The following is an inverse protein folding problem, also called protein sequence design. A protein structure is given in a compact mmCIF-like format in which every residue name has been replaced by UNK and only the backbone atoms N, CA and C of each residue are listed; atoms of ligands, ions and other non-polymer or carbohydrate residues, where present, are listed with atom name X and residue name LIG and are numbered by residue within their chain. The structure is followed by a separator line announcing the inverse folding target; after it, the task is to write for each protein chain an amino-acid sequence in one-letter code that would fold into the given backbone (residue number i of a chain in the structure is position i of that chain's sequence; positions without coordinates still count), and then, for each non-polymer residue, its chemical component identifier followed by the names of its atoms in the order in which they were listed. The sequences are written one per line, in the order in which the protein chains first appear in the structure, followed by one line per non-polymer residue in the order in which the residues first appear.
data_IF_756201589384
#
_entry.id   IF_756201589384
#
_cell.length_a   1.000
_cell.length_b   1.000
_cell.length_c   1.000
_cell.angle_alpha   90.00
_cell.angle_beta   90.00
_cell.angle_gamma   90.00
#
_symmetry.space_group_name_H-M   'P 1'
#
loop_
_entity.id
_entity.type
_entity.pdbx_description
1 polymer ?
#
# COMPACT_ATOMS: atom_id res chain seq x y z
N UNK A 1 -14.31 11.36 -33.80
CA UNK A 1 -14.56 11.97 -32.92
C UNK A 1 -14.18 10.37 -32.24
N UNK A 2 -14.34 9.14 -32.26
CA UNK A 2 -13.96 7.67 -31.30
C UNK A 2 -12.29 7.62 -31.25
N UNK A 3 -11.20 8.15 -32.36
CA UNK A 3 -10.30 7.68 -32.24
C UNK A 3 -9.60 8.80 -31.27
N UNK A 4 -10.19 10.35 -31.23
CA UNK A 4 -9.99 11.10 -29.88
C UNK A 4 -10.03 10.23 -28.77
N UNK A 5 -11.31 10.00 -28.95
CA UNK A 5 -11.71 9.34 -27.26
C UNK A 5 -10.75 8.66 -27.40
N UNK A 6 -10.24 7.27 -27.69
CA UNK A 6 -9.13 6.62 -27.85
C UNK A 6 -7.67 7.34 -27.31
N UNK A 7 -7.46 8.08 -28.07
CA UNK A 7 -6.18 8.85 -27.49
C UNK A 7 -6.13 9.07 -26.50
N UNK A 8 -7.07 9.63 -25.70
CA UNK A 8 -7.64 10.23 -24.73
C UNK A 8 -7.04 9.59 -23.35
N UNK A 9 -8.23 8.57 -23.68
CA UNK A 9 -8.37 7.17 -22.49
C UNK A 9 -6.89 6.39 -22.56
N UNK A 10 -6.16 6.27 -23.74
CA UNK A 10 -4.38 6.05 -23.87
C UNK A 10 -3.56 7.07 -23.07
N UNK A 11 -3.72 8.15 -23.33
CA UNK A 11 -2.87 9.14 -22.39
C UNK A 11 -3.44 9.60 -21.16
N UNK A 12 -4.65 8.58 -20.94
CA UNK A 12 -4.98 8.61 -19.31
C UNK A 12 -4.18 7.83 -18.39
N UNK A 13 -4.70 6.50 -19.30
CA UNK A 13 -3.84 5.35 -18.53
C UNK A 13 -2.45 5.68 -18.74
N UNK A 14 -2.00 6.20 -19.04
CA UNK A 14 -0.46 6.06 -19.70
C UNK A 14 0.18 6.81 -18.49
N UNK A 15 -0.50 7.97 -18.29
CA UNK A 15 -0.33 9.00 -17.48
C UNK A 15 -0.38 8.06 -15.57
N UNK A 16 -1.62 7.39 -15.38
CA UNK A 16 -1.66 7.13 -14.10
C UNK A 16 -0.33 6.10 -13.77
N UNK A 17 -0.53 4.97 -15.02
CA UNK A 17 0.86 4.66 -15.08
C UNK A 17 2.07 4.81 -15.02
N UNK A 18 2.70 6.23 -15.54
CA UNK A 18 4.09 7.18 -15.52
C UNK A 18 3.75 7.34 -13.74
N UNK A 19 2.83 8.25 -12.85
CA UNK A 19 2.41 8.54 -11.91
C UNK A 19 2.85 7.36 -10.73
N UNK A 20 2.19 5.75 -11.08
CA UNK A 20 2.31 4.78 -10.42
C UNK A 20 3.55 4.42 -10.06
N UNK A 21 4.50 4.29 -11.60
CA UNK A 21 5.72 3.99 -11.10
C UNK A 21 7.04 5.21 -11.19
N UNK A 22 6.63 5.79 -10.21
CA UNK A 22 7.71 6.74 -10.15
C UNK A 22 8.14 6.27 -8.70
N UNK A 23 10.13 5.93 -8.84
CA UNK A 23 10.45 5.36 -7.91
C UNK A 23 9.95 6.14 -6.71
N UNK A 24 9.65 5.21 -5.44
CA UNK A 24 9.69 5.89 -4.43
C UNK A 24 10.82 5.76 -3.42
N UNK A 25 11.11 6.29 -2.49
CA UNK A 25 12.47 6.08 -1.39
C UNK A 25 11.77 4.84 -0.96
N UNK A 26 10.83 3.91 -1.02
CA UNK A 26 10.15 3.03 -0.03
C UNK A 26 10.69 1.77 -0.90
N UNK A 27 10.67 0.66 0.33
CA UNK A 27 11.39 -0.41 -0.12
C UNK A 27 10.26 -1.33 -1.19
N UNK A 28 10.74 -2.03 -1.82
CA UNK A 28 9.99 -2.88 -3.16
C UNK A 28 8.59 -3.26 -2.57
N UNK A 29 7.68 -3.73 -2.76
CA UNK A 29 6.83 -4.14 -2.57
C UNK A 29 5.83 -4.66 -3.13
N UNK A 30 4.48 -5.37 -3.17
CA UNK A 30 3.76 -6.18 -4.28
C UNK A 30 3.12 -4.85 -4.83
N UNK A 31 3.25 -4.62 -6.12
CA UNK A 31 2.71 -3.93 -7.16
C UNK A 31 1.15 -3.54 -6.79
N UNK A 32 0.61 -2.92 -6.92
CA UNK A 32 -0.84 -2.50 -6.81
C UNK A 32 -1.27 -1.46 -8.16
N UNK A 33 -2.71 -1.53 -8.02
CA UNK A 33 -3.34 -1.09 -9.63
C UNK A 33 -3.02 0.40 -9.66
N UNK A 34 -2.88 0.96 -10.37
CA UNK A 34 -2.79 2.33 -10.62
C UNK A 34 -4.27 3.24 -10.08
N UNK A 35 -3.86 4.49 -8.92
CA UNK A 35 -5.22 4.73 -8.12
C UNK A 35 -5.65 4.06 -7.23
N UNK A 36 -5.35 2.72 -6.87
CA UNK A 36 -6.43 1.93 -6.23
C UNK A 36 -4.64 1.26 -5.27
N UNK A 37 -3.53 1.47 -5.72
CA UNK A 37 -2.87 0.13 -5.07
C UNK A 37 -3.11 -1.09 -4.66
N UNK A 38 -3.18 -1.67 -3.99
CA UNK A 38 -2.86 -3.05 -3.32
C UNK A 38 -4.35 -2.85 -2.03
N UNK A 39 -5.05 -2.17 -2.42
CA UNK A 39 -6.70 -1.80 -1.79
C UNK A 39 -7.15 -3.09 -1.66
N UNK A 40 -7.22 -3.50 -3.16
CA UNK A 40 -8.72 -4.73 -3.14
C UNK A 40 -7.68 -5.89 -2.58
N UNK A 41 -6.04 -6.27 -2.74
CA UNK A 41 -5.55 -7.30 -1.99
C UNK A 41 -5.44 -7.68 -0.96
N UNK A 42 -5.44 -6.30 0.22
CA UNK A 42 -5.50 -6.65 1.74
C UNK A 42 -7.26 -6.96 1.90
N UNK A 43 -6.70 -8.21 2.96
CA UNK A 43 -8.44 -8.77 3.17
C UNK A 43 -8.30 -7.92 4.40
N UNK A 44 -9.97 -8.24 4.43
CA UNK A 44 -10.69 -7.74 6.35
C UNK A 44 -10.56 -8.43 7.04
N UNK A 45 -10.50 -9.52 6.92
CA UNK A 45 -10.14 -10.80 8.12
C UNK A 45 -9.11 -11.72 7.52
N UNK A 46 -7.86 -11.63 8.63
CA UNK A 46 -6.98 -12.66 7.83
C UNK A 46 -6.39 -11.99 7.70
N UNK A 47 -5.47 -10.62 7.54
CA UNK A 47 -4.96 -9.57 7.60
C UNK A 47 -2.74 -10.04 7.40
N UNK A 48 -2.53 -11.06 8.54
CA UNK A 48 -1.40 -11.55 9.48
C UNK A 48 -1.02 -12.61 8.29
N UNK A 49 -2.01 -13.61 8.09
CA UNK A 49 -1.97 -14.48 6.94
C UNK A 49 -1.04 -14.07 5.39
N UNK A 50 -1.78 -13.02 4.97
CA UNK A 50 -1.43 -12.39 3.86
C UNK A 50 -0.09 -11.47 3.84
N UNK A 51 -0.25 -10.86 5.13
CA UNK A 51 1.42 -10.37 5.40
C UNK A 51 2.57 -11.38 5.36
N UNK A 52 2.50 -12.64 5.38
CA UNK A 52 3.23 -13.57 5.76
C UNK A 52 3.69 -14.41 4.72
N UNK A 53 2.57 -14.16 3.45
CA UNK A 53 3.06 -14.78 2.04
C UNK A 53 3.50 -13.04 1.72
N UNK A 54 3.47 -11.96 1.75
CA UNK A 54 3.80 -11.04 1.10
C UNK A 54 5.90 -10.59 1.73
N UNK A 55 6.04 -11.40 3.55
CA UNK A 55 7.24 -11.36 3.98
C UNK A 55 7.72 -12.28 3.00
N UNK A 56 7.20 -13.31 2.64
CA UNK A 56 7.84 -15.11 1.84
C UNK A 56 8.45 -14.30 0.41
N UNK A 57 7.54 -13.48 -0.63
CA UNK A 57 7.55 -12.99 -1.47
C UNK A 57 8.60 -11.95 -2.02
N UNK A 58 8.65 -10.73 -0.64
CA UNK A 58 9.42 -9.46 -0.67
C UNK A 58 10.08 -8.95 0.75
N UNK A 59 10.29 -10.11 1.97
CA UNK A 59 11.11 -10.34 2.37
C UNK A 59 10.63 -9.46 4.07
N UNK A 60 11.93 -8.92 4.71
CA UNK A 60 11.26 -8.77 5.78
C UNK A 60 10.33 -7.07 6.23
N UNK A 61 10.72 -6.16 5.17
CA UNK A 61 10.34 -4.90 4.73
C UNK A 61 9.85 -4.92 3.35
N UNK A 62 8.78 -4.77 3.65
CA UNK A 62 8.30 -4.24 2.01
C UNK A 62 7.13 -2.88 2.48
N UNK A 63 6.74 -1.61 1.02
CA UNK A 63 6.08 -1.12 1.25
C UNK A 63 4.49 -1.36 0.56
N UNK A 64 3.39 -1.35 1.04
CA UNK A 64 2.13 -1.44 -0.13
C UNK A 64 1.81 -0.05 -0.18
N UNK A 65 0.64 0.29 -1.18
CA UNK A 65 -0.51 1.19 -0.81
C UNK A 65 -1.92 1.06 -1.21
N UNK A 66 -2.06 1.41 -0.48
CA UNK A 66 -3.41 1.35 -0.04
C UNK A 66 -4.36 2.60 -0.74
N UNK A 67 -5.18 2.71 -1.68
CA UNK A 67 -6.14 4.18 -1.80
C UNK A 67 -5.07 5.42 -2.10
N UNK A 68 -4.03 5.34 -2.39
CA UNK A 68 -2.76 6.68 -2.04
C UNK A 68 -2.26 6.68 -1.12
N UNK A 69 -2.32 5.85 0.07
CA UNK A 69 -1.83 5.90 1.08
C UNK A 69 -0.81 4.75 1.50
N UNK A 70 0.80 5.33 1.43
CA UNK A 70 1.64 4.52 1.32
C UNK A 70 2.03 3.65 3.17
N UNK A 71 1.95 2.55 2.66
CA UNK A 71 1.86 1.72 4.19
C UNK A 71 3.28 0.81 4.17
N UNK A 72 4.39 1.40 5.41
CA UNK A 72 5.20 0.32 5.40
C UNK A 72 5.29 -0.82 6.07
N UNK A 73 5.52 -1.97 6.11
CA UNK A 73 4.89 -2.96 6.61
C UNK A 73 6.72 -3.58 7.31
N UNK A 74 6.44 -3.95 8.92
CA UNK A 74 7.65 -4.33 9.14
C UNK A 74 7.32 -5.91 9.51
N UNK A 75 7.75 -6.95 9.06
CA UNK A 75 7.45 -8.32 9.15
C UNK A 75 8.55 -9.47 9.35
N UNK A 76 9.55 -8.47 10.45
CA UNK A 76 10.60 -9.40 11.29
C UNK A 76 10.67 -8.09 12.73
N UNK A 77 10.72 -8.88 13.67
CA UNK A 77 10.58 -8.65 15.05
C UNK A 77 12.32 -7.59 14.94
N UNK A 78 13.42 -8.23 14.04
CA UNK A 78 14.62 -6.80 14.59
C UNK A 78 14.22 -5.90 13.68
N UNK A 79 13.32 -5.44 12.73
CA UNK A 79 12.77 -4.33 11.86
C UNK A 79 11.85 -3.47 12.54
N UNK A 80 11.32 -4.24 13.45
CA UNK A 80 10.33 -3.09 14.35
C UNK A 80 10.84 -2.48 15.30
N UNK A 81 11.76 -3.54 16.25
CA UNK A 81 12.37 -3.17 17.10
C UNK A 81 13.64 -2.26 16.88
N UNK A 82 14.14 -2.14 15.42
CA UNK A 82 14.89 -0.66 14.55
C UNK A 82 14.14 0.57 14.83
N UNK A 83 13.16 0.30 14.13
CA UNK A 83 12.24 1.25 14.30
C UNK A 83 11.54 1.91 15.35
N UNK A 84 11.02 0.95 16.39
CA UNK A 84 10.14 1.14 17.57
C UNK A 84 11.39 1.69 18.70
N UNK A 85 12.68 1.18 18.50
CA UNK A 85 13.49 1.82 19.84
C UNK A 85 14.06 3.04 19.33
N UNK A 86 14.80 2.98 18.17
CA UNK A 86 16.00 3.57 17.46
C UNK A 86 15.10 5.12 16.58
N UNK A 87 13.73 4.38 16.04
CA UNK A 87 13.31 5.75 15.47
C UNK A 87 11.92 6.38 15.97
N UNK A 88 11.65 6.00 17.26
CA UNK A 88 10.27 6.42 18.43
C UNK A 88 10.07 7.80 17.80
N UNK A 89 11.00 8.45 18.16
CA UNK A 89 10.74 10.14 18.15
C UNK A 89 9.80 10.22 16.37
N UNK A 90 10.04 10.36 15.59
CA UNK A 90 9.61 10.58 13.90
C UNK A 90 8.58 9.33 13.88
N UNK A 91 8.73 8.03 14.65
CA UNK A 91 7.85 7.32 14.52
C UNK A 91 6.57 7.33 15.20
N UNK A 92 6.49 8.22 16.08
CA UNK A 92 5.55 8.26 17.22
C UNK A 92 4.12 8.89 17.13
N UNK A 93 4.41 9.02 15.61
CA UNK A 93 2.79 9.51 15.21
C UNK A 93 1.63 8.23 14.29
N UNK A 94 0.29 9.00 15.14
CA UNK A 94 -0.77 7.98 15.13
C UNK A 94 -1.55 8.44 13.43
N UNK A 95 -1.51 8.09 12.27
CA UNK A 95 -2.44 7.66 11.05
C UNK A 95 -3.81 7.95 11.78
N UNK A 96 -4.78 9.48 11.40
CA UNK A 96 -6.24 9.12 11.32
C UNK A 96 -6.78 8.61 10.74
N UNK A 97 -7.53 7.27 10.99
CA UNK A 97 -8.00 5.78 10.43
C UNK A 97 -9.63 6.96 10.53
N UNK A 98 -10.15 7.02 9.14
CA UNK A 98 -12.15 7.46 9.63
C UNK A 98 -12.30 6.38 9.96
N UNK A 99 -13.09 5.65 11.19
CA UNK A 99 -13.34 4.39 11.21
C UNK A 99 -14.20 4.35 9.98
N UNK A 100 -14.12 3.73 8.74
CA UNK A 100 -15.15 3.28 7.87
C UNK A 100 -15.28 1.89 8.24
N UNK A 101 -16.19 1.75 9.48
CA UNK A 101 -17.30 0.52 9.26
C UNK A 101 -17.02 -0.60 9.69
N UNK A 102 -16.54 -1.05 10.58
CA UNK A 102 -16.78 -2.31 11.56
C UNK A 102 -18.11 -2.18 11.64
N UNK A 103 -19.19 -1.25 11.62
CA UNK A 103 -20.03 -1.15 12.25
C UNK A 103 -21.27 -1.83 10.96
N UNK A 104 -20.85 -2.22 9.60
CA UNK A 104 -21.36 -2.37 8.84
C UNK A 104 -21.55 -4.29 8.36
N UNK A 105 -20.97 -4.86 8.68
CA UNK A 105 -20.45 -6.33 9.46
C UNK A 105 -21.72 -6.88 10.50
N UNK A 106 -21.79 -6.15 11.17
CA UNK A 106 -23.08 -6.64 12.17
C UNK A 106 -24.71 -6.47 11.78
N UNK A 107 -24.96 -6.86 10.38
CA UNK A 107 -26.11 -6.48 10.47
C UNK A 107 -26.28 -8.68 10.04
#
# INVERSE_FOLDING_TARGET
MLSLIFASLIGFVVLGIYWSFRPSRLPPGPRGIPFLGNALDIPLKGLFLKIEDWKRTHGDTFSLNAAGQNILVLASAKAAAHVLDKMSGPTSARPRFTMVRIVLLER
#
